data_IF_164063514382
#
_entry.id   IF_164063514382
#
_cell.length_a   1.000
_cell.length_b   1.000
_cell.length_c   1.000
_cell.angle_alpha   90.00
_cell.angle_beta   90.00
_cell.angle_gamma   90.00
#
_symmetry.space_group_name_H-M   'P 1'
#
loop_
_entity.id
_entity.type
_entity.pdbx_description
1 polymer ?
#
# COMPACT_ATOMS: atom_id res chain seq x y z
N UNK A 1 11.20 -0.32 -2.55
CA UNK A 1 10.63 0.17 -3.63
C UNK A 1 9.82 1.17 -3.75
N UNK A 2 9.43 1.74 -4.97
CA UNK A 2 8.77 3.00 -5.74
C UNK A 2 7.43 3.11 -6.26
N UNK A 3 6.51 3.45 -6.01
CA UNK A 3 5.35 4.09 -7.30
C UNK A 3 5.76 5.34 -7.66
N UNK A 4 5.62 5.34 -8.65
CA UNK A 4 5.83 6.86 -9.18
C UNK A 4 4.69 7.14 -10.74
N UNK A 5 4.19 8.24 -10.36
CA UNK A 5 3.32 8.90 -11.34
C UNK A 5 3.93 10.15 -12.21
N UNK A 6 3.68 9.80 -13.51
CA UNK A 6 4.28 10.32 -14.28
C UNK A 6 2.97 11.31 -15.56
N UNK A 7 3.38 12.68 -15.73
CA UNK A 7 2.56 13.19 -16.69
C UNK A 7 2.76 12.62 -17.93
N UNK A 8 1.93 12.37 -18.92
CA UNK A 8 2.57 11.25 -20.21
C UNK A 8 2.44 12.48 -21.53
N UNK A 9 2.15 13.57 -21.03
CA UNK A 9 2.45 14.60 -22.35
C UNK A 9 4.04 15.03 -21.97
N UNK A 10 4.22 15.15 -21.10
CA UNK A 10 5.79 16.05 -20.79
C UNK A 10 6.85 15.15 -20.83
N UNK A 11 6.60 13.69 -19.70
CA UNK A 11 7.18 13.04 -19.29
C UNK A 11 7.78 13.06 -18.15
N UNK A 12 7.42 14.45 -17.66
CA UNK A 12 8.13 14.69 -15.76
C UNK A 12 7.22 13.71 -15.08
N UNK A 13 7.96 13.46 -14.34
CA UNK A 13 7.95 12.64 -12.66
C UNK A 13 7.37 13.53 -11.87
N UNK A 14 5.93 13.33 -11.82
CA UNK A 14 5.44 14.50 -10.66
C UNK A 14 5.43 14.17 -9.77
N UNK A 15 5.18 12.55 -9.07
CA UNK A 15 4.74 12.03 -7.64
C UNK A 15 6.07 10.94 -7.80
N UNK A 16 6.33 10.34 -6.85
CA UNK A 16 7.34 9.43 -6.15
C UNK A 16 6.29 9.04 -4.68
N UNK A 17 6.35 8.03 -4.45
CA UNK A 17 5.65 7.33 -3.32
C UNK A 17 6.97 6.20 -3.23
N UNK A 18 7.31 6.57 -1.54
CA UNK A 18 8.16 5.03 -0.95
C UNK A 18 7.29 3.98 -0.39
N UNK A 19 6.74 3.16 -1.07
CA UNK A 19 6.01 2.18 -0.29
C UNK A 19 6.62 0.97 0.46
N UNK A 20 8.37 1.01 -0.15
CA UNK A 20 9.59 0.08 0.87
C UNK A 20 9.05 -1.78 0.18
N UNK A 21 8.07 -2.25 -0.01
CA UNK A 21 7.70 -3.20 -0.45
C UNK A 21 7.37 -3.53 -2.06
N UNK A 22 7.81 -4.49 -2.74
CA UNK A 22 7.63 -4.91 -4.40
C UNK A 22 5.95 -5.04 -4.42
N UNK A 23 5.35 -3.84 -4.96
CA UNK A 23 3.90 -3.91 -5.58
C UNK A 23 3.84 -4.65 -7.30
N UNK A 24 3.39 -5.68 -6.92
CA UNK A 24 3.26 -5.91 -8.38
C UNK A 24 1.61 -6.22 -8.65
N UNK A 25 0.94 -5.54 -8.64
CA UNK A 25 -0.29 -4.93 -9.33
C UNK A 25 -0.62 -3.70 -8.61
N UNK A 26 -1.14 -3.08 -9.33
CA UNK A 26 -1.43 -1.50 -9.36
C UNK A 26 -2.91 -1.55 -10.36
N UNK A 27 -3.71 -0.55 -10.09
CA UNK A 27 -4.64 -0.16 -11.13
C UNK A 27 -5.57 0.72 -10.48
N UNK A 28 -5.93 2.40 -11.24
CA UNK A 28 -6.26 3.43 -10.60
C UNK A 28 -8.02 3.06 -10.23
N UNK A 29 -8.22 3.39 -9.34
CA UNK A 29 -9.70 3.58 -8.65
C UNK A 29 -10.82 4.42 -9.67
N UNK A 30 -11.10 3.37 -10.42
CA UNK A 30 -11.94 4.16 -11.99
C UNK A 30 -13.37 5.08 -10.83
N UNK A 31 -13.96 5.00 -10.22
CA UNK A 31 -14.67 6.18 -9.36
C UNK A 31 -13.81 7.74 -9.13
N UNK A 32 -12.66 7.32 -8.63
CA UNK A 32 -11.90 8.75 -8.10
C UNK A 32 -10.87 9.15 -9.19
N UNK A 33 -10.40 8.36 -9.91
CA UNK A 33 -8.36 8.19 -10.79
C UNK A 33 -7.70 8.68 -9.47
N UNK A 34 -8.04 9.02 -8.22
CA UNK A 34 -7.15 9.50 -7.41
C UNK A 34 -6.38 8.61 -6.69
N UNK A 35 -7.14 7.41 -6.40
CA UNK A 35 -6.53 6.34 -5.42
C UNK A 35 -5.96 4.93 -6.69
N UNK A 36 -5.14 4.39 -5.97
CA UNK A 36 -4.23 3.78 -6.90
C UNK A 36 -4.56 2.16 -6.07
N UNK A 37 -4.94 1.36 -6.51
CA UNK A 37 -5.32 0.13 -5.88
C UNK A 37 -4.30 -0.79 -5.85
N UNK A 38 -3.50 -1.19 -4.65
CA UNK A 38 -2.57 -2.39 -4.81
C UNK A 38 -2.35 -3.60 -4.00
N UNK A 39 -1.38 -4.43 -4.17
CA UNK A 39 -1.36 -5.84 -3.42
C UNK A 39 -1.69 -5.56 -1.93
N UNK A 40 -1.37 -4.37 -1.74
CA UNK A 40 -0.96 -4.34 0.01
C UNK A 40 -2.33 -2.95 0.38
N UNK A 41 -2.81 -2.92 -0.15
CA UNK A 41 -4.06 -1.93 0.37
C UNK A 41 -3.95 -0.49 -1.33
N UNK A 42 -4.63 -0.06 -0.73
CA UNK A 42 -4.99 1.91 -1.49
C UNK A 42 -3.92 2.62 -1.41
N UNK A 43 -3.12 3.16 -2.36
CA UNK A 43 -2.32 4.38 -1.73
C UNK A 43 -3.28 5.80 -2.70
N UNK A 44 -3.23 6.82 -1.96
CA UNK A 44 -3.60 7.93 -2.27
C UNK A 44 -2.46 9.44 -3.06
N UNK A 45 -3.13 9.34 -4.33
CA UNK A 45 -2.38 10.09 -5.21
C UNK A 45 -2.74 11.89 -4.78
N UNK A 46 -3.66 12.23 -4.38
CA UNK A 46 -4.17 13.76 -3.78
C UNK A 46 -3.32 14.32 -2.77
N UNK A 47 -2.43 13.48 -1.94
CA UNK A 47 -1.28 14.00 -1.12
C UNK A 47 -0.65 14.27 -1.75
N UNK A 48 -0.06 15.45 -1.55
CA UNK A 48 1.42 15.68 -1.74
C UNK A 48 2.68 15.00 -1.31
N UNK A 49 3.20 14.46 -2.52
CA UNK A 49 4.39 13.59 -2.38
C UNK A 49 5.37 14.26 -1.42
N UNK A 50 5.68 14.43 -0.29
CA UNK A 50 6.62 15.07 0.45
C UNK A 50 7.80 15.66 -0.43
N UNK A 51 8.38 16.45 -0.58
CA UNK A 51 9.22 17.35 -1.25
C UNK A 51 10.83 16.22 -0.97
N UNK A 52 11.91 16.19 -2.29
CA UNK A 52 13.11 15.99 -1.42
C UNK A 52 13.68 16.51 -0.65
N UNK A 53 13.20 16.65 0.67
CA UNK A 53 14.05 17.41 1.96
C UNK A 53 15.54 16.41 1.81
N UNK A 54 16.67 17.49 1.12
CA UNK A 54 17.55 17.39 1.85
C UNK A 54 17.66 17.15 3.45
N UNK A 55 17.65 16.12 4.01
CA UNK A 55 17.97 15.79 5.13
C UNK A 55 18.28 14.29 5.71
N UNK A 56 19.31 13.79 6.40
CA UNK A 56 19.60 12.65 6.77
C UNK A 56 18.00 11.68 7.54
N UNK A 57 17.10 11.65 7.78
CA UNK A 57 16.03 11.30 8.39
C UNK A 57 15.17 10.29 7.64
N UNK A 58 15.43 9.14 7.89
CA UNK A 58 14.35 7.85 6.97
C UNK A 58 12.84 8.44 7.49
N UNK A 59 12.30 9.03 6.42
CA UNK A 59 11.03 9.28 6.55
C UNK A 59 10.26 8.12 5.46
N UNK A 60 9.75 7.05 6.11
CA UNK A 60 8.83 6.73 5.39
C UNK A 60 7.68 6.88 4.69
N UNK A 61 7.37 6.74 3.18
CA UNK A 61 6.06 6.89 2.77
C UNK A 61 4.68 6.75 3.54
N UNK A 62 4.80 7.02 4.41
CA UNK A 62 2.72 7.00 5.08
C UNK A 62 1.70 6.93 3.96
N UNK A 63 1.02 5.42 4.55
CA UNK A 63 -0.06 4.94 3.34
C UNK A 63 -1.19 5.63 3.94
N UNK A 64 -0.68 7.11 3.78
CA UNK A 64 -2.28 8.19 4.35
C UNK A 64 -3.49 7.94 3.87
N UNK A 65 -4.49 7.38 5.17
CA UNK A 65 -5.75 7.28 4.80
C UNK A 65 -6.70 8.53 3.39
N UNK A 66 -7.21 7.92 2.81
CA UNK A 66 -8.53 8.79 2.69
C UNK A 66 -9.36 8.57 3.73
N UNK A 67 -10.66 9.05 3.52
CA UNK A 67 -11.60 8.45 4.88
C UNK A 67 -12.57 7.74 4.04
N UNK A 68 -12.47 6.51 3.61
CA UNK A 68 -12.37 5.18 2.85
C UNK A 68 -11.60 4.30 4.22
N UNK A 69 -12.06 3.90 4.77
CA UNK A 69 -12.02 2.58 6.00
C UNK A 69 -10.73 1.44 5.29
N UNK A 70 -9.25 2.02 5.45
CA UNK A 70 -8.65 1.35 4.24
C UNK A 70 -7.85 0.04 4.69
N UNK A 71 -8.63 -1.13 4.43
CA UNK A 71 -7.51 -2.35 4.94
C UNK A 71 -5.98 -2.17 4.14
N UNK A 72 -5.17 -2.67 4.59
CA UNK A 72 -3.34 -2.68 3.82
C UNK A 72 -3.23 -3.89 4.45
N UNK A 73 -1.79 -3.89 4.06
CA UNK A 73 -0.59 -4.66 4.84
C UNK A 73 0.52 -3.65 5.07
N UNK A 74 1.26 -3.82 6.59
CA UNK A 74 2.68 -2.91 6.18
C UNK A 74 3.50 -3.50 5.57
N UNK A 75 4.52 -2.16 5.67
CA UNK A 75 5.41 -2.42 4.83
C UNK A 75 6.79 -3.94 5.10
N UNK A 76 6.42 -3.91 6.54
CA UNK A 76 7.36 -5.14 7.21
C UNK A 76 6.22 -6.22 6.76
N UNK A 77 5.19 -5.97 6.59
CA UNK A 77 4.32 -6.84 6.18
C UNK A 77 4.05 -8.29 7.71
N UNK A 78 4.04 -7.52 8.80
CA UNK A 78 3.92 -8.20 10.23
C UNK A 78 2.44 -7.88 10.87
N UNK A 79 2.08 -6.76 10.05
CA UNK A 79 0.35 -6.67 10.28
C UNK A 79 -0.32 -6.46 9.33
N UNK A 80 -1.90 -6.54 9.22
CA UNK A 80 -3.02 -6.13 8.67
C UNK A 80 -3.16 -4.79 9.40
N UNK A 81 -3.11 -4.05 8.35
CA UNK A 81 -3.78 -2.38 8.73
C UNK A 81 -4.89 -1.62 8.53
N UNK A 82 -5.42 -0.95 9.00
CA UNK A 82 -6.51 0.29 8.66
C UNK A 82 -6.27 1.46 9.27
N UNK A 83 -6.00 1.93 7.86
CA UNK A 83 -5.78 3.25 8.43
C UNK A 83 -4.61 3.91 8.77
N UNK A 84 -3.93 3.35 8.88
CA UNK A 84 -2.05 3.24 9.44
C UNK A 84 -2.09 2.56 10.87
N UNK A 85 -3.23 1.82 11.42
CA UNK A 85 -3.22 1.25 12.46
C UNK A 85 -2.94 0.21 12.41
N UNK A 86 -1.97 -0.36 13.47
CA UNK A 86 -2.06 -2.05 13.20
C UNK A 86 -3.66 -2.82 13.90
N UNK A 87 -4.01 -3.71 13.00
CA UNK A 87 -5.36 -4.06 13.61
C UNK A 87 -4.93 -5.63 14.20
N UNK A 88 -4.44 -6.73 13.18
CA UNK A 88 -3.54 -8.13 13.30
C UNK A 88 -2.54 -8.02 13.14
N UNK A 89 -1.58 -8.76 13.95
CA UNK A 89 -0.87 -9.24 14.09
C UNK A 89 -0.44 -10.74 13.07
N UNK A 90 0.48 -10.63 12.45
CA UNK A 90 0.85 -11.94 11.67
C UNK A 90 2.13 -12.48 12.50
N UNK A 91 1.76 -14.24 12.75
CA UNK A 91 2.76 -14.97 13.19
C UNK A 91 4.03 -14.69 11.67
N UNK A 92 5.26 -14.99 12.20
CA UNK A 92 6.26 -15.77 11.15
C UNK A 92 5.51 -16.64 10.17
N UNK A 93 4.65 -17.79 10.20
CA UNK A 93 4.33 -18.60 9.20
C UNK A 93 3.10 -18.13 8.43
N UNK A 94 2.50 -16.63 8.63
CA UNK A 94 1.45 -15.96 8.00
C UNK A 94 1.91 -15.37 7.29
N UNK A 95 3.65 -15.14 7.79
CA UNK A 95 3.96 -13.28 6.56
C UNK A 95 3.72 -13.67 5.32
N UNK A 96 3.71 -12.30 4.86
CA UNK A 96 2.80 -12.05 3.55
C UNK A 96 4.25 -12.63 2.59
N UNK A 97 4.41 -13.48 1.33
CA UNK A 97 5.40 -13.86 0.49
C UNK A 97 4.42 -12.66 -0.75
N UNK A 98 3.03 -12.81 -0.65
CA UNK A 98 1.88 -12.42 -2.13
C UNK A 98 0.76 -11.71 -0.74
N UNK A 99 -0.22 -11.31 -1.81
CA UNK A 99 -1.34 -10.57 -0.94
C UNK A 99 -2.11 -10.01 -2.58
N UNK A 100 -3.51 -9.69 -1.57
CA UNK A 100 -3.80 -9.07 -2.46
C UNK A 100 -4.90 -8.51 -1.54
N UNK A 101 -5.43 -6.95 -2.07
CA UNK A 101 -6.17 -6.21 -0.78
C UNK A 101 -7.87 -6.07 -1.85
N UNK A 102 -8.90 -6.09 -1.31
CA UNK A 102 -9.87 -5.54 -1.95
C UNK A 102 -10.85 -5.02 -1.06
N UNK A 103 -11.82 -3.69 -0.66
CA UNK A 103 -12.43 -2.95 0.17
C UNK A 103 -11.51 -3.80 1.78
N UNK A 104 -12.68 -4.15 2.56
CA UNK A 104 -12.27 -4.66 3.71
C UNK A 104 -11.72 -6.40 4.13
N UNK A 105 -11.76 -7.27 2.61
CA UNK A 105 -10.76 -8.49 2.33
C UNK A 105 -9.69 -8.11 2.19
N UNK A 106 -8.48 -9.30 3.11
CA UNK A 106 -7.39 -9.06 2.97
C UNK A 106 -7.33 -10.47 2.22
N UNK A 107 -6.58 -10.73 1.40
CA UNK A 107 -5.85 -12.25 1.15
C UNK A 107 -4.48 -12.41 1.23
N UNK A 108 -3.61 -13.23 1.70
CA UNK A 108 -2.06 -13.84 1.88
C UNK A 108 -1.66 -14.73 1.71
N UNK A 109 -0.55 -14.73 0.67
CA UNK A 109 -0.04 -16.04 0.43
C UNK A 109 1.35 -16.12 1.03
N UNK A 110 0.82 -17.43 2.13
CA UNK A 110 1.98 -17.71 2.74
C UNK A 110 3.50 -18.34 2.16
N UNK A 111 4.38 -18.46 3.05
CA UNK A 111 5.70 -19.23 2.11
C UNK A 111 5.66 -21.21 2.10
N UNK A 112 4.25 -21.44 2.97
CA UNK A 112 3.84 -22.80 3.23
C UNK A 112 3.23 -23.44 2.14
N UNK A 113 2.65 -22.25 0.95
CA UNK A 113 2.20 -22.27 -0.04
C UNK A 113 0.15 -22.37 0.64
N UNK A 114 -0.11 -21.89 1.44
CA UNK A 114 -1.71 -21.80 2.07
C UNK A 114 -1.73 -20.39 1.80
N UNK A 115 -3.29 -20.19 1.56
CA UNK A 115 -3.79 -18.60 1.71
C UNK A 115 -4.55 -18.50 2.38
N UNK A 116 -4.08 -17.29 3.32
CA UNK A 116 -5.24 -17.00 4.45
C UNK A 116 -6.06 -15.99 3.92
N UNK A 117 -7.58 -15.90 4.09
CA UNK A 117 -8.78 -15.12 3.56
C UNK A 117 -9.24 -14.52 4.53
N UNK A 118 -9.64 -13.33 5.05
CA UNK A 118 -9.37 -12.12 5.94
C UNK A 118 -11.06 -11.16 5.52
N UNK A 119 -11.79 -11.20 5.69
CA UNK A 119 -13.06 -10.07 5.88
C UNK A 119 -13.09 -9.88 6.92
N UNK A 120 -13.04 -8.11 7.07
CA UNK A 120 -13.17 -7.39 7.94
C UNK A 120 -14.81 -6.42 8.38
N UNK A 121 -15.10 -5.90 9.48
CA UNK A 121 -16.29 -5.29 9.49
C UNK A 121 -15.64 -4.20 9.86
#
# INVERSE_FOLDING_TARGET
>A
MTVKIWDAATGACVQTLRVGRLITHLFFDPKTNSLLSTDIGLLNLDLPALSPAIDNGSTNATLQSVRHSSWGISTDSVWIVKDEKGMLWLPPEYRVMKSAVVGSTVAIGCHSGRVLLMKFS
#
